data_IF_229817130454
#
_entry.id   IF_229817130454
#
_cell.length_a   1.000
_cell.length_b   1.000
_cell.length_c   1.000
_cell.angle_alpha   90.00
_cell.angle_beta   90.00
_cell.angle_gamma   90.00
#
_symmetry.space_group_name_H-M   'P 1'
#
loop_
_entity.id
_entity.type
_entity.pdbx_description
1 polymer ?
#
# COMPACT_ATOMS: atom_id res chain seq x y z
N UNK A 1 1.38 -17.99 -8.99
CA UNK A 1 0.87 -16.73 -10.35
C UNK A 1 1.47 -15.75 -10.26
N UNK A 2 2.15 -15.25 -11.45
CA UNK A 2 2.45 -14.32 -11.59
C UNK A 2 1.70 -12.68 -10.86
N UNK A 3 2.43 -11.97 -10.36
CA UNK A 3 1.75 -10.14 -10.32
C UNK A 3 1.85 -10.02 -11.15
N UNK A 4 0.56 -9.52 -12.58
CA UNK A 4 0.73 -8.42 -13.50
C UNK A 4 0.66 -7.15 -13.63
N UNK A 5 0.13 -6.72 -12.26
CA UNK A 5 0.26 -5.32 -12.03
C UNK A 5 1.48 -4.40 -12.44
N UNK A 6 1.28 -2.96 -12.37
CA UNK A 6 2.72 -2.65 -12.03
C UNK A 6 3.25 -2.41 -10.70
N UNK A 7 2.29 -2.27 -9.58
CA UNK A 7 3.11 -2.61 -8.48
C UNK A 7 4.29 -4.24 -8.46
N UNK A 8 3.34 -5.29 -8.65
CA UNK A 8 3.95 -6.18 -8.94
C UNK A 8 5.42 -6.20 -9.58
N UNK A 9 5.58 -5.49 -10.67
CA UNK A 9 6.64 -5.58 -11.45
C UNK A 9 7.59 -4.48 -10.76
N UNK A 10 7.25 -3.41 -9.85
CA UNK A 10 8.24 -2.77 -8.89
C UNK A 10 8.70 -3.58 -8.11
N UNK A 11 8.16 -4.50 -7.39
CA UNK A 11 7.92 -5.38 -6.20
C UNK A 11 9.65 -6.29 -6.57
N UNK A 12 9.45 -6.85 -8.08
CA UNK A 12 10.28 -7.29 -8.68
C UNK A 12 11.82 -6.61 -9.50
N UNK A 13 11.45 -5.39 -8.80
CA UNK A 13 12.40 -5.03 -9.89
C UNK A 13 12.52 -4.73 -11.43
N UNK A 14 11.49 -4.54 -11.83
CA UNK A 14 11.27 -4.76 -13.33
C UNK A 14 10.96 -2.78 -13.61
N UNK A 15 9.99 -2.12 -12.70
CA UNK A 15 10.09 -0.82 -13.01
C UNK A 15 10.93 -0.07 -11.99
N UNK A 16 10.80 1.37 -12.02
CA UNK A 16 11.49 1.92 -10.78
C UNK A 16 10.41 2.35 -10.21
N UNK A 17 10.70 2.97 -9.12
CA UNK A 17 9.89 3.49 -7.65
C UNK A 17 10.51 4.50 -6.91
N UNK A 18 10.00 5.27 -6.31
CA UNK A 18 10.79 6.08 -5.42
C UNK A 18 10.46 5.52 -3.83
N UNK A 19 11.18 4.40 -3.36
CA UNK A 19 10.93 3.47 -2.64
C UNK A 19 11.26 4.23 -1.16
N UNK A 20 9.93 4.40 -0.30
CA UNK A 20 10.52 5.35 1.14
C UNK A 20 10.64 3.81 2.47
N UNK A 21 10.08 2.73 1.77
CA UNK A 21 10.04 2.03 2.90
C UNK A 21 10.14 0.15 2.43
N UNK A 22 10.94 -0.30 3.06
CA UNK A 22 10.65 -2.00 2.21
C UNK A 22 10.95 -2.83 3.93
N UNK A 23 10.55 -3.81 3.52
CA UNK A 23 10.61 -5.09 4.67
C UNK A 23 10.25 -6.59 3.80
N UNK A 24 10.31 -7.59 4.26
CA UNK A 24 10.05 -8.67 3.76
C UNK A 24 8.74 -9.22 3.21
N UNK A 25 7.98 -8.30 3.71
CA UNK A 25 6.35 -8.57 3.78
C UNK A 25 5.69 -6.94 2.82
N UNK A 26 6.55 -5.97 3.29
CA UNK A 26 5.59 -5.04 3.09
C UNK A 26 6.91 -4.10 2.19
N UNK A 27 6.29 -3.28 0.93
CA UNK A 27 6.93 -2.20 0.38
C UNK A 27 6.07 -0.75 0.38
N UNK A 28 6.62 0.40 0.56
CA UNK A 28 5.47 1.66 -0.10
C UNK A 28 6.94 2.51 -0.74
N UNK A 29 6.39 3.46 -1.68
CA UNK A 29 6.94 3.93 -2.12
C UNK A 29 5.84 5.61 -2.93
N UNK A 30 6.27 6.56 -3.31
CA UNK A 30 5.65 7.73 -3.49
C UNK A 30 4.80 7.13 -4.65
N UNK A 31 3.39 7.96 -4.72
CA UNK A 31 2.64 7.61 -5.60
C UNK A 31 2.96 8.70 -6.98
N UNK A 32 2.96 8.21 -8.13
CA UNK A 32 4.14 9.26 -9.15
C UNK A 32 2.70 10.60 -9.97
N UNK A 33 1.63 10.23 -8.96
CA UNK A 33 0.49 11.80 -9.17
C UNK A 33 0.24 11.84 -7.94
N UNK A 34 0.47 12.59 -6.66
CA UNK A 34 0.60 12.92 -5.91
C UNK A 34 -0.43 13.84 -5.72
N UNK A 35 -1.65 13.46 -4.30
CA UNK A 35 -2.54 14.57 -4.77
C UNK A 35 -2.74 14.94 -2.95
N UNK A 36 -1.29 14.81 -2.29
CA UNK A 36 -1.28 15.68 -1.14
C UNK A 36 0.40 16.08 -0.92
N UNK A 37 0.87 17.06 -0.35
CA UNK A 37 2.41 17.09 -0.23
C UNK A 37 2.94 15.57 0.03
N UNK A 38 2.14 14.63 1.04
CA UNK A 38 2.83 13.41 1.17
C UNK A 38 1.79 12.27 0.75
N UNK A 39 2.46 12.05 0.12
CA UNK A 39 1.44 10.83 -1.03
C UNK A 39 1.98 9.24 -1.29
N UNK A 40 2.19 8.67 -0.16
CA UNK A 40 2.93 7.18 -0.59
C UNK A 40 1.44 5.91 -0.21
N UNK A 41 2.21 4.96 -0.90
CA UNK A 41 1.18 3.53 -1.34
C UNK A 41 1.98 2.83 -0.67
N UNK A 42 1.45 2.30 -0.27
CA UNK A 42 1.51 0.97 1.12
C UNK A 42 1.37 0.09 1.02
N UNK A 43 2.03 -1.24 0.16
CA UNK A 43 1.00 -2.21 -0.22
C UNK A 43 2.14 -3.85 0.73
N UNK A 44 1.45 -4.80 0.46
CA UNK A 44 2.20 -6.04 1.23
C UNK A 44 2.97 -6.53 -0.33
N UNK A 45 4.00 -7.17 -0.20
CA UNK A 45 4.82 -7.72 -1.05
C UNK A 45 4.05 -9.52 -2.09
N UNK A 46 2.67 -9.77 -1.32
CA UNK A 46 2.12 -10.77 -1.50
C UNK A 46 0.98 -9.89 -2.67
N UNK A 47 0.64 -10.83 -3.60
CA UNK A 47 -0.32 -10.63 -4.44
C UNK A 47 -1.78 -10.82 -3.65
N UNK A 48 -2.56 -9.79 -3.61
CA UNK A 48 -3.71 -9.59 -3.13
C UNK A 48 -4.27 -8.69 -3.72
N UNK A 49 -5.36 -8.96 -4.87
CA UNK A 49 -6.10 -7.87 -5.77
C UNK A 49 -6.61 -6.76 -5.19
N UNK A 50 -7.70 -7.28 -3.98
CA UNK A 50 -8.19 -6.16 -3.57
C UNK A 50 -8.17 -6.45 -1.90
N UNK A 51 -8.83 -5.46 -1.11
CA UNK A 51 -8.85 -5.57 0.25
C UNK A 51 -10.28 -6.85 0.85
N UNK A 52 -10.96 -6.90 -0.19
CA UNK A 52 -12.14 -7.43 0.03
C UNK A 52 -11.40 -9.23 -0.31
N UNK A 53 -10.39 -9.61 -0.60
CA UNK A 53 -9.99 -10.78 -1.21
C UNK A 53 -9.21 -11.37 0.06
N UNK A 54 -9.23 -10.48 1.22
CA UNK A 54 -8.37 -10.87 2.48
C UNK A 54 -9.36 -12.26 3.23
N UNK A 55 -9.25 -13.31 3.62
CA UNK A 55 -10.11 -14.42 4.25
C UNK A 55 -10.07 -13.80 5.40
N UNK A 56 -11.92 -13.94 5.57
CA UNK A 56 -12.63 -13.73 7.19
C UNK A 56 -12.18 -14.90 7.96
N UNK A 57 -10.53 -14.87 8.10
CA UNK A 57 -10.09 -15.61 9.55
C UNK A 57 -9.33 -15.16 10.37
N UNK A 58 -9.16 -15.16 11.13
CA UNK A 58 -7.79 -14.91 11.96
C UNK A 58 -6.24 -14.33 11.10
N UNK A 59 -5.89 -15.21 10.24
CA UNK A 59 -4.95 -15.22 9.48
C UNK A 59 -5.00 -14.33 8.75
N UNK A 60 -6.56 -14.14 7.91
CA UNK A 60 -6.28 -12.75 7.28
C UNK A 60 -6.78 -11.68 8.05
N UNK A 61 -7.04 -11.39 8.76
CA UNK A 61 -7.25 -10.58 10.12
C UNK A 61 -5.55 -9.68 10.33
N UNK A 62 -4.64 -11.02 10.89
CA UNK A 62 -3.67 -10.84 10.98
C UNK A 62 -2.77 -10.16 9.66
N UNK A 63 -3.17 -10.29 8.66
CA UNK A 63 -2.11 -9.81 7.29
C UNK A 63 -2.98 -8.06 7.06
N UNK A 64 -3.94 -8.17 7.35
CA UNK A 64 -4.77 -7.27 7.06
C UNK A 64 -4.08 -6.09 8.14
N UNK A 65 -3.92 -6.00 9.55
CA UNK A 65 -3.58 -5.72 10.67
C UNK A 65 -2.58 -5.04 10.72
N UNK A 66 -1.46 -6.11 10.09
CA UNK A 66 0.29 -5.79 9.64
C UNK A 66 0.00 -4.77 8.64
N UNK A 67 -0.51 -5.01 7.60
CA UNK A 67 -0.47 -3.68 6.14
C UNK A 67 -0.67 -1.85 7.18
N UNK A 68 -2.50 -2.47 8.04
CA UNK A 68 -2.17 -1.17 8.83
C UNK A 68 -1.64 -0.35 9.60
N UNK A 69 -0.47 -1.46 10.57
CA UNK A 69 0.42 -1.18 11.29
C UNK A 69 1.56 -0.60 10.17
N UNK A 70 1.80 -1.33 9.12
CA UNK A 70 3.09 -0.88 8.33
C UNK A 70 2.95 0.62 8.01
N UNK A 71 1.58 0.73 7.71
CA UNK A 71 1.18 2.42 7.51
C UNK A 71 1.54 3.35 8.29
N UNK A 72 1.09 2.81 9.63
CA UNK A 72 1.39 4.11 10.43
C UNK A 72 2.97 3.95 11.28
N UNK A 73 3.62 2.90 11.00
CA UNK A 73 4.89 3.13 11.28
C UNK A 73 5.88 3.72 10.52
N UNK A 74 5.64 3.92 9.25
CA UNK A 74 5.96 4.83 8.09
C UNK A 74 5.37 6.20 8.34
N UNK A 75 4.42 6.55 8.84
CA UNK A 75 4.09 7.77 9.47
C UNK A 75 4.86 8.17 10.30
N UNK A 76 5.05 7.29 11.43
CA UNK A 76 5.69 7.99 12.47
C UNK A 76 7.45 8.20 11.85
N UNK A 77 7.76 7.55 10.88
CA UNK A 77 9.01 7.69 10.68
C UNK A 77 9.36 9.01 10.09
N UNK A 78 8.38 9.47 9.34
CA UNK A 78 8.08 10.52 8.22
C UNK A 78 8.45 11.72 9.17
N UNK A 79 7.43 11.61 10.54
CA UNK A 79 7.20 12.89 11.55
C UNK A 79 5.90 13.08 11.57
N UNK A 80 4.86 12.85 10.65
CA UNK A 80 3.46 13.32 10.57
C UNK A 80 2.86 13.23 11.51
N UNK A 81 2.94 14.67 11.85
CA UNK A 81 1.83 15.19 13.05
C UNK A 81 0.25 14.35 12.58
N UNK A 82 0.11 14.52 11.67
CA UNK A 82 -1.23 14.28 11.04
C UNK A 82 -1.69 13.79 9.72
N UNK A 83 -2.53 12.58 9.43
CA UNK A 83 -2.49 11.63 7.82
C UNK A 83 -3.87 11.16 8.34
N UNK A 84 -4.06 11.20 6.78
CA UNK A 84 -5.46 9.92 6.72
C UNK A 84 -4.87 8.85 5.61
N UNK A 85 -5.61 7.75 5.89
CA UNK A 85 -5.31 6.64 5.17
C UNK A 85 -6.79 6.10 4.55
N UNK A 86 -6.42 5.95 3.02
CA UNK A 86 -7.45 4.73 2.16
C UNK A 86 -7.48 4.27 1.55
N UNK A 87 -8.47 3.36 1.43
CA UNK A 87 -8.05 2.10 0.99
C UNK A 87 -9.39 2.04 -0.59
N UNK A 88 -9.06 1.81 -1.44
CA UNK A 88 -9.88 1.45 -2.81
C UNK A 88 -10.59 0.23 -2.82
N UNK A 89 -11.60 -0.12 -2.64
CA UNK A 89 -11.82 -1.45 -3.14
C UNK A 89 -12.27 -1.95 -4.77
N UNK A 90 -11.96 -2.55 -4.94
CA UNK A 90 -12.97 -2.75 -6.74
C UNK A 90 -12.91 -1.35 -7.57
N UNK A 91 -13.31 -1.95 -8.82
CA UNK A 91 -13.36 -0.88 -9.81
C UNK A 91 -14.64 0.56 -9.36
N UNK A 92 -15.68 0.10 -8.86
CA UNK A 92 -16.69 0.98 -8.12
C UNK A 92 -16.24 1.98 -7.60
N UNK A 93 -15.66 1.40 -6.61
CA UNK A 93 -14.70 2.33 -5.46
C UNK A 93 -13.35 3.11 -5.66
N UNK A 94 -12.83 2.79 -6.78
CA UNK A 94 -11.76 3.95 -7.36
C UNK A 94 -10.70 3.09 -7.43
N UNK A 95 -10.90 2.09 -7.34
CA UNK A 95 -9.29 0.97 -7.43
C UNK A 95 -8.95 1.41 -8.88
N UNK A 96 -7.74 1.44 -9.46
CA UNK A 96 -7.10 1.11 -10.41
C UNK A 96 -6.23 0.31 -10.50
N UNK A 97 -5.18 0.16 -9.73
CA UNK A 97 -4.51 -0.99 -9.66
C UNK A 97 -4.59 -2.13 -8.62
N UNK A 98 -5.21 -2.93 -9.19
CA UNK A 98 -5.39 -4.63 -8.62
C UNK A 98 -4.53 -5.07 -7.98
N UNK A 99 -3.61 -4.47 -6.93
CA UNK A 99 -3.14 -4.96 -6.21
C UNK A 99 -3.14 -3.98 -4.43
N UNK A 100 -3.38 -4.47 -3.90
CA UNK A 100 -4.06 -3.97 -2.62
C UNK A 100 -3.18 -3.02 -1.97
N UNK A 101 -3.72 -1.50 -1.57
CA UNK A 101 -2.52 -0.59 -1.57
C UNK A 101 -3.38 0.26 -0.49
N UNK A 102 -2.77 0.68 0.22
CA UNK A 102 -2.83 1.60 1.25
C UNK A 102 -2.46 3.15 1.01
N UNK A 103 -3.48 4.35 1.19
CA UNK A 103 -2.96 5.20 0.04
C UNK A 103 -2.86 5.97 2.11
N UNK A 104 -1.47 6.59 1.85
CA UNK A 104 -1.22 7.51 3.20
C UNK A 104 -0.71 8.56 2.91
N UNK A 105 -1.80 10.04 2.92
CA UNK A 105 -1.65 11.22 3.29
C UNK A 105 -1.78 12.22 4.00
N UNK A 106 -0.93 12.90 3.97
CA UNK A 106 -0.63 14.35 4.40
C UNK A 106 -0.19 15.55 3.76
N UNK A 107 -0.87 16.61 4.52
CA UNK A 107 -0.47 17.69 3.83
C UNK A 107 0.41 18.72 5.20
N UNK A 108 1.16 18.22 6.48
CA UNK A 108 1.51 18.81 7.17
C UNK A 108 3.23 18.89 6.57
#
# INVERSE_FOLDING_TARGET
MENPTVFGKIIRRELPADIVYEDEEFIAFKDIRPRSRVHILVCPKEYIPTLADYPDTPEGALKLGKLMLTATRIAKQMGLEGYFIRIHVGEKGGQEVFHVHVHLRSDA
#
